data_IF_198620636713
#
_entry.id   IF_198620636713
#
_cell.length_a   1.000
_cell.length_b   1.000
_cell.length_c   1.000
_cell.angle_alpha   90.00
_cell.angle_beta   90.00
_cell.angle_gamma   90.00
#
_symmetry.space_group_name_H-M   'P 1'
#
loop_
_entity.id
_entity.type
_entity.pdbx_description
1 polymer ?
#
# COMPACT_ATOMS: atom_id res chain seq x y z
N UNK A 1 -24.41 20.61 26.87
CA UNK A 1 -23.99 21.45 27.34
C UNK A 1 -23.16 20.88 28.37
N UNK A 2 -21.24 20.60 28.49
CA UNK A 2 -20.43 21.00 27.37
C UNK A 2 -19.20 20.05 26.79
N UNK A 3 -19.26 18.97 25.71
CA UNK A 3 -18.31 18.42 25.77
C UNK A 3 -17.50 19.43 24.87
N UNK A 4 -16.06 19.99 25.84
CA UNK A 4 -15.01 20.44 25.67
C UNK A 4 -14.44 20.06 24.21
N UNK A 5 -14.01 20.56 23.38
CA UNK A 5 -12.95 20.52 22.00
C UNK A 5 -11.50 20.52 22.69
N UNK A 6 -10.81 19.31 23.10
CA UNK A 6 -9.98 20.15 22.73
C UNK A 6 -9.09 19.35 22.02
N UNK A 7 -9.34 19.14 20.45
CA UNK A 7 -8.62 18.77 19.51
C UNK A 7 -7.22 19.36 19.15
N UNK A 8 -6.19 18.17 19.04
CA UNK A 8 -4.65 18.45 19.66
C UNK A 8 -4.68 18.60 17.86
N UNK A 9 -4.41 19.98 17.88
CA UNK A 9 -3.82 19.97 16.59
C UNK A 9 -2.90 19.38 15.74
N UNK A 10 -1.91 18.67 16.45
CA UNK A 10 -1.23 17.88 15.56
C UNK A 10 -0.93 16.51 15.96
N UNK A 11 -1.28 15.57 15.14
CA UNK A 11 -1.14 14.42 15.53
C UNK A 11 -0.08 13.91 15.92
N UNK A 12 0.81 14.13 17.03
CA UNK A 12 2.33 13.66 16.91
C UNK A 12 2.56 13.62 18.70
N UNK A 13 1.12 12.74 19.51
CA UNK A 13 1.16 12.02 20.69
C UNK A 13 2.18 11.09 20.54
N UNK A 14 3.08 10.80 20.95
CA UNK A 14 3.76 9.98 21.59
C UNK A 14 2.50 8.73 22.02
N UNK A 15 1.95 8.26 21.53
CA UNK A 15 0.75 7.11 21.66
C UNK A 15 2.00 5.36 21.85
N UNK A 16 2.03 5.42 22.82
CA UNK A 16 2.78 4.22 23.76
C UNK A 16 1.08 2.87 23.01
N UNK A 17 1.64 3.14 21.62
CA UNK A 17 0.71 1.38 21.30
C UNK A 17 2.35 0.34 21.10
N UNK A 18 2.32 -0.07 21.58
CA UNK A 18 3.49 -1.45 22.47
C UNK A 18 2.54 -2.34 22.80
N UNK A 19 1.48 -2.56 21.84
CA UNK A 19 1.02 -3.96 22.29
C UNK A 19 1.69 -4.75 20.71
N UNK A 20 1.94 -5.98 21.79
CA UNK A 20 2.49 -7.58 20.69
C UNK A 20 1.51 -7.64 19.63
N UNK A 21 1.69 -7.15 18.90
CA UNK A 21 0.83 -7.40 17.84
C UNK A 21 1.26 -9.18 16.92
N UNK A 22 2.04 -9.53 17.44
CA UNK A 22 2.45 -11.05 17.54
C UNK A 22 1.79 -11.62 17.96
N UNK A 23 0.43 -11.70 19.01
CA UNK A 23 -0.33 -12.56 19.79
C UNK A 23 -1.20 -13.09 18.87
N UNK A 24 -1.61 -12.01 18.07
CA UNK A 24 -2.78 -12.59 16.71
C UNK A 24 -2.22 -13.45 16.02
N UNK A 25 -1.64 -13.90 15.92
CA UNK A 25 -0.97 -15.45 14.23
C UNK A 25 -1.66 -14.29 13.07
N UNK A 26 -1.64 -13.01 12.98
CA UNK A 26 -2.10 -12.55 11.72
C UNK A 26 -1.19 -11.73 11.07
N UNK A 27 -0.80 -12.03 9.25
CA UNK A 27 0.06 -11.06 8.87
C UNK A 27 -0.19 -10.23 8.30
N UNK A 28 0.28 -9.30 8.03
CA UNK A 28 -0.48 -7.72 7.82
C UNK A 28 0.92 -7.29 6.77
N UNK A 29 0.29 -6.70 5.05
CA UNK A 29 1.14 -6.32 4.32
C UNK A 29 0.68 -5.03 3.51
N UNK A 30 1.18 -4.07 3.17
CA UNK A 30 0.51 -3.34 2.61
C UNK A 30 1.68 -2.77 1.27
N UNK A 31 0.63 -2.76 0.51
CA UNK A 31 1.68 -1.71 -0.85
C UNK A 31 0.97 -0.55 -0.98
N UNK A 32 1.81 0.08 -0.76
CA UNK A 32 1.66 2.19 -0.89
C UNK A 32 2.52 2.29 -2.00
N UNK A 33 1.82 3.76 -2.98
CA UNK A 33 2.90 4.30 -3.68
C UNK A 33 3.66 5.13 -2.76
N UNK A 34 4.55 5.18 -2.67
CA UNK A 34 5.58 6.76 -2.25
C UNK A 34 7.02 7.19 -2.94
N UNK A 35 7.22 8.08 -3.48
CA UNK A 35 8.67 8.84 -2.84
C UNK A 35 8.07 10.13 -2.86
N UNK A 36 8.14 11.04 -1.14
CA UNK A 36 8.19 12.14 -0.80
C UNK A 36 7.34 13.53 -1.57
N UNK A 37 7.86 13.54 -2.91
CA UNK A 37 7.43 14.87 -3.86
C UNK A 37 6.84 14.31 -4.77
N UNK A 38 5.78 13.17 -4.93
CA UNK A 38 4.78 12.81 -6.02
C UNK A 38 3.57 12.62 -5.40
N UNK A 39 2.40 13.76 -5.78
CA UNK A 39 1.56 13.48 -5.46
C UNK A 39 0.75 12.23 -6.11
N UNK A 40 -0.56 11.23 -5.37
CA UNK A 40 -1.03 10.14 -6.01
C UNK A 40 -1.75 10.48 -7.41
N UNK A 41 -1.10 9.67 -8.34
CA UNK A 41 -1.73 10.78 -9.59
C UNK A 41 -3.07 9.04 -9.78
N UNK A 42 -3.63 10.38 -9.93
CA UNK A 42 -5.26 9.57 -10.28
C UNK A 42 -5.23 9.06 -11.78
N UNK A 43 -5.06 7.91 -12.10
CA UNK A 43 -5.67 7.36 -13.66
C UNK A 43 -6.69 7.35 -13.88
N UNK A 44 -6.61 7.12 -15.57
CA UNK A 44 -8.15 7.37 -16.52
C UNK A 44 -8.27 6.08 -17.00
N UNK A 45 -9.11 5.36 -16.68
CA UNK A 45 -9.74 3.96 -17.21
C UNK A 45 -10.79 4.36 -17.59
N UNK A 46 -11.39 4.33 -18.93
CA UNK A 46 -12.04 4.14 -19.52
C UNK A 46 -13.25 5.31 -19.41
N UNK A 47 -12.49 6.96 -19.22
CA UNK A 47 -12.90 7.93 -18.50
C UNK A 47 -13.42 7.87 -16.90
N UNK A 48 -12.94 7.12 -16.14
CA UNK A 48 -13.30 7.04 -14.69
C UNK A 48 -12.23 7.40 -14.07
N UNK A 49 -11.79 8.20 -13.21
CA UNK A 49 -10.38 8.56 -12.38
C UNK A 49 -10.73 7.16 -11.03
N UNK A 50 -9.54 6.77 -11.13
CA UNK A 50 -9.03 5.54 -10.18
C UNK A 50 -7.86 5.99 -9.85
N UNK A 51 -7.43 5.66 -8.85
CA UNK A 51 -5.99 5.50 -7.97
C UNK A 51 -4.71 4.61 -8.94
N UNK A 52 -3.92 5.47 -9.35
CA UNK A 52 -2.90 4.51 -10.47
C UNK A 52 -2.06 3.51 -9.66
N UNK A 53 -1.62 3.37 -8.05
CA UNK A 53 -1.53 2.32 -7.18
C UNK A 53 -2.47 1.26 -7.75
N UNK A 54 -3.78 1.56 -6.80
CA UNK A 54 -4.42 0.52 -6.76
C UNK A 54 -5.26 -0.25 -8.24
N UNK A 55 -5.40 0.35 -9.65
CA UNK A 55 -5.16 -0.11 -11.03
C UNK A 55 -4.29 -0.97 -11.06
N UNK A 56 -3.15 -0.06 -10.86
CA UNK A 56 -1.67 -1.12 -11.28
C UNK A 56 -1.46 -2.29 -10.90
N UNK A 57 -1.92 -2.45 -9.21
CA UNK A 57 -1.85 -3.61 -8.56
C UNK A 57 -3.14 -4.59 -9.16
N UNK A 58 -3.83 -4.09 -9.12
CA UNK A 58 -5.07 -5.10 -10.05
C UNK A 58 -4.81 -5.69 -11.10
N UNK A 59 -4.37 -4.77 -12.45
CA UNK A 59 -3.79 -5.55 -13.52
C UNK A 59 -3.06 -6.09 -13.42
N UNK A 60 -1.98 -6.19 -12.15
CA UNK A 60 -0.94 -7.43 -12.29
C UNK A 60 -1.63 -8.44 -11.61
N UNK A 61 -2.87 -8.66 -10.72
CA UNK A 61 -3.32 -9.77 -10.23
C UNK A 61 -4.14 -10.41 -11.52
N UNK A 62 -4.54 -9.84 -12.52
CA UNK A 62 -5.40 -9.72 -13.85
C UNK A 62 -4.24 -10.67 -14.70
N UNK A 63 -3.54 -9.80 -14.68
CA UNK A 63 -2.15 -10.69 -15.85
C UNK A 63 -1.75 -11.92 -15.39
N UNK A 64 -1.56 -12.05 -14.15
CA UNK A 64 -0.63 -13.44 -13.58
C UNK A 64 -0.50 -13.23 -12.00
N UNK A 65 -1.88 -14.25 -11.78
CA UNK A 65 -2.51 -14.35 -10.35
C UNK A 65 -1.55 -15.03 -9.53
N UNK A 66 -0.59 -15.93 -10.04
CA UNK A 66 0.28 -16.81 -9.49
C UNK A 66 1.79 -16.23 -9.18
N UNK A 67 1.84 -15.33 -8.23
CA UNK A 67 3.10 -14.49 -8.33
C UNK A 67 3.48 -14.00 -6.92
N UNK A 68 4.99 -14.50 -6.39
CA UNK A 68 5.43 -14.08 -4.90
C UNK A 68 4.93 -12.97 -4.48
N UNK A 69 5.24 -12.38 -3.71
CA UNK A 69 5.23 -10.80 -2.72
C UNK A 69 5.94 -9.75 -3.04
N UNK A 70 7.27 -10.31 -3.82
CA UNK A 70 8.22 -9.63 -4.34
C UNK A 70 7.88 -9.56 -6.00
N UNK A 71 7.37 -10.41 -6.55
CA UNK A 71 7.16 -10.13 -8.05
C UNK A 71 6.01 -9.49 -8.20
N UNK A 72 5.05 -9.32 -7.43
CA UNK A 72 3.65 -8.60 -7.33
C UNK A 72 3.90 -7.32 -7.60
N UNK A 73 5.17 -6.81 -6.11
CA UNK A 73 5.57 -5.44 -6.44
C UNK A 73 6.35 -4.90 -7.34
N UNK A 74 7.24 -5.89 -8.24
CA UNK A 74 7.65 -5.35 -9.31
C UNK A 74 6.81 -5.59 -10.44
N UNK A 75 6.50 -5.78 -10.61
CA UNK A 75 5.06 -6.19 -11.68
C UNK A 75 4.39 -4.94 -11.90
N UNK A 76 3.66 -4.64 -10.75
CA UNK A 76 3.00 -3.64 -10.19
C UNK A 76 3.76 -2.18 -10.52
N UNK A 77 5.16 -2.23 -10.28
CA UNK A 77 6.26 -1.34 -10.53
C UNK A 77 6.62 -1.10 -12.47
N UNK A 78 6.19 -1.73 -13.08
CA UNK A 78 6.50 -1.91 -14.36
C UNK A 78 5.46 -1.31 -14.99
N UNK A 79 4.04 -1.69 -14.72
CA UNK A 79 2.91 -0.91 -14.96
C UNK A 79 2.55 0.23 -14.98
N UNK A 80 2.93 1.11 -13.76
CA UNK A 80 2.79 1.78 -13.16
C UNK A 80 4.05 2.85 -14.38
N UNK A 81 5.29 2.27 -14.51
CA UNK A 81 6.32 3.21 -15.56
C UNK A 81 6.16 3.17 -16.65
N UNK A 82 5.55 2.30 -17.32
CA UNK A 82 4.83 2.12 -19.25
C UNK A 82 3.73 2.97 -19.08
N UNK A 83 2.60 3.02 -17.87
CA UNK A 83 1.78 4.26 -17.90
C UNK A 83 2.02 5.35 -17.23
N UNK A 84 3.85 5.88 -17.77
CA UNK A 84 3.82 7.39 -17.03
C UNK A 84 3.46 7.97 -15.94
N UNK A 85 3.22 6.22 -14.87
CA UNK A 85 3.02 6.78 -13.50
C UNK A 85 4.33 7.38 -12.95
N UNK A 86 4.45 7.74 -12.19
CA UNK A 86 6.03 8.45 -11.19
C UNK A 86 5.83 7.97 -9.57
N UNK A 87 4.99 7.27 -9.63
CA UNK A 87 4.43 6.45 -8.32
C UNK A 87 5.66 5.56 -8.04
N UNK A 88 6.18 5.33 -7.24
CA UNK A 88 7.09 4.29 -6.94
C UNK A 88 6.12 2.92 -5.87
N UNK A 89 6.14 1.73 -6.08
CA UNK A 89 5.18 0.48 -5.23
C UNK A 89 6.34 0.64 -4.03
N UNK A 90 6.03 0.46 -3.05
CA UNK A 90 6.46 -0.01 -1.60
C UNK A 90 5.45 -1.54 -1.10
N UNK A 91 6.05 -2.02 -0.67
CA UNK A 91 5.70 -3.15 0.23
C UNK A 91 6.57 -2.83 1.86
N UNK A 92 5.26 -2.96 2.84
CA UNK A 92 5.47 -2.68 4.21
C UNK A 92 4.94 -4.21 4.45
N UNK A 93 5.44 -4.93 5.49
CA UNK A 93 5.09 -6.44 6.49
C UNK A 93 5.47 -5.96 7.74
N UNK A 94 4.46 -6.35 7.96
CA UNK A 94 4.00 -6.18 9.85
C UNK A 94 5.22 -7.57 10.66
N UNK A 95 5.76 -8.39 10.20
CA UNK A 95 6.79 -9.30 10.65
C UNK A 95 7.70 -9.87 9.83
N UNK A 96 8.59 -11.06 9.90
CA UNK A 96 9.66 -11.08 9.09
C UNK A 96 8.77 -12.40 8.87
N UNK A 97 8.43 -12.28 7.19
CA UNK A 97 8.25 -13.48 6.38
C UNK A 97 9.45 -13.35 4.97
N UNK A 98 8.74 -14.85 4.60
CA UNK A 98 10.07 -14.60 3.54
C UNK A 98 8.90 -14.35 2.40
N UNK A 99 9.61 -13.60 1.52
CA UNK A 99 8.41 -12.82 0.16
C UNK A 99 8.90 -13.16 -0.95
N UNK A 100 9.87 -14.56 -1.24
CA UNK A 100 9.84 -15.41 -2.27
C UNK A 100 8.75 -16.31 -2.25
N UNK A 101 7.37 -16.61 -1.31
CA UNK A 101 6.10 -17.06 -1.29
C UNK A 101 5.09 -16.29 -2.35
N UNK A 102 4.19 -17.50 -2.80
CA UNK A 102 3.42 -16.69 -3.36
C UNK A 102 2.57 -16.10 -2.66
N UNK A 103 1.81 -14.99 -3.04
CA UNK A 103 0.84 -13.54 -2.33
C UNK A 103 -0.63 -14.64 -2.09
N UNK A 104 -0.64 -14.70 -0.96
CA UNK A 104 -1.91 -15.61 -0.47
C UNK A 104 -2.48 -14.07 -0.06
N UNK A 105 -4.22 -14.12 -0.67
CA UNK A 105 -4.97 -13.04 -1.04
C UNK A 105 -6.42 -13.59 -1.43
#
# INVERSE_FOLDING_TARGET
MKHRHDVQAEGLGEENFQEEWNTENKDVFMYSGCKDDQTSADATEDGQHVGAMSWAFLKTMEENPDQTYLEVLQSTRLILADSDYTQIPQLSVGSKIDLDVPLAI
#
